data_IF_231758160421
#
_entry.id   IF_231758160421
#
_cell.length_a   1.000
_cell.length_b   1.000
_cell.length_c   1.000
_cell.angle_alpha   90.00
_cell.angle_beta   90.00
_cell.angle_gamma   90.00
#
_symmetry.space_group_name_H-M   'P 1'
#
loop_
_entity.id
_entity.type
_entity.pdbx_description
1 polymer ?
#
# COMPACT_ATOMS: atom_id res chain seq x y z
N UNK A 1 -8.99 -15.65 6.02
CA UNK A 1 -8.74 -14.76 4.47
C UNK A 1 -7.13 -14.96 4.84
N UNK A 2 -6.40 -14.99 5.86
CA UNK A 2 -4.92 -14.95 6.13
C UNK A 2 -4.26 -16.11 5.38
N UNK A 3 -4.79 -17.48 5.86
CA UNK A 3 -4.57 -18.83 5.71
C UNK A 3 -4.23 -19.17 3.82
N UNK A 4 -5.67 -18.34 3.15
CA UNK A 4 -5.38 -18.43 1.83
C UNK A 4 -4.09 -17.37 1.21
N UNK A 5 -3.97 -16.44 1.89
CA UNK A 5 -2.82 -15.81 1.39
C UNK A 5 -1.28 -15.83 1.35
N UNK A 6 -0.99 -16.96 2.63
CA UNK A 6 -0.02 -17.48 2.92
C UNK A 6 0.63 -18.28 2.28
N UNK A 7 -0.13 -19.01 1.36
CA UNK A 7 0.70 -20.13 0.49
C UNK A 7 1.22 -18.84 -0.64
N UNK A 8 0.18 -18.05 -1.10
CA UNK A 8 0.44 -16.81 -2.08
C UNK A 8 2.48 -15.87 -1.62
N UNK A 9 1.95 -15.25 -0.53
CA UNK A 9 2.55 -14.88 0.05
C UNK A 9 4.02 -15.36 0.52
N UNK A 10 3.93 -16.54 1.19
CA UNK A 10 5.55 -17.35 1.32
C UNK A 10 6.06 -17.21 -0.04
N UNK A 11 5.71 -16.57 -0.83
CA UNK A 11 7.07 -17.00 -2.39
C UNK A 11 7.42 -15.39 -2.64
N UNK A 12 7.17 -14.44 -1.74
CA UNK A 12 7.28 -13.10 -2.20
C UNK A 12 8.93 -12.86 -1.35
N UNK A 13 9.78 -12.03 -1.96
CA UNK A 13 10.93 -12.00 -1.38
C UNK A 13 11.02 -10.10 -0.34
N UNK A 14 10.31 -9.33 -0.88
CA UNK A 14 9.43 -8.10 -0.57
C UNK A 14 8.24 -7.64 -0.56
N UNK A 15 8.08 -7.30 0.32
CA UNK A 15 6.53 -6.68 0.78
C UNK A 15 6.66 -5.24 1.39
N UNK A 16 5.96 -4.21 0.09
CA UNK A 16 5.90 -2.65 0.92
C UNK A 16 4.76 -2.23 1.44
N UNK A 17 4.69 -1.47 2.30
CA UNK A 17 3.54 -1.24 3.01
C UNK A 17 3.62 0.47 3.39
N UNK A 18 2.63 0.94 3.81
CA UNK A 18 2.27 2.34 3.86
C UNK A 18 2.63 2.70 5.60
N UNK A 19 3.75 3.85 5.41
CA UNK A 19 3.42 4.44 6.75
C UNK A 19 2.84 4.25 7.91
N UNK A 20 1.49 4.12 7.62
CA UNK A 20 0.79 3.70 8.78
C UNK A 20 1.13 2.14 9.45
N UNK A 21 1.26 1.46 8.37
CA UNK A 21 1.38 -0.02 9.34
C UNK A 21 3.39 -0.66 9.45
N UNK A 22 3.97 0.04 10.49
CA UNK A 22 4.83 0.09 11.10
C UNK A 22 4.87 -0.56 12.37
N UNK A 23 6.16 -1.07 12.96
CA UNK A 23 6.39 -1.41 14.33
C UNK A 23 6.52 -3.11 14.54
N UNK A 24 6.48 -3.87 15.45
CA UNK A 24 6.94 -4.74 16.33
C UNK A 24 5.71 -6.05 15.48
N UNK A 25 4.17 -5.45 15.80
CA UNK A 25 3.04 -6.11 15.91
C UNK A 25 3.16 -6.62 14.21
N UNK A 26 3.25 -5.11 13.32
CA UNK A 26 3.27 -5.45 12.03
C UNK A 26 4.00 -6.31 11.30
N UNK A 27 5.54 -6.41 11.44
CA UNK A 27 6.56 -7.13 11.40
C UNK A 27 6.35 -8.83 11.83
N UNK A 28 5.75 -9.12 12.88
CA UNK A 28 5.59 -10.25 13.32
C UNK A 28 4.31 -10.67 12.68
N UNK A 29 3.44 -10.04 12.32
CA UNK A 29 1.76 -10.74 11.51
C UNK A 29 2.56 -10.84 10.23
N UNK A 30 3.52 -9.98 9.58
CA UNK A 30 4.07 -10.85 8.59
C UNK A 30 4.82 -11.69 8.54
N UNK A 31 6.30 -11.77 9.70
CA UNK A 31 6.60 -12.79 9.70
C UNK A 31 5.94 -14.52 9.85
N UNK A 32 4.42 -14.43 10.76
CA UNK A 32 3.71 -15.73 10.64
C UNK A 32 3.41 -15.61 9.23
N UNK A 33 2.67 -14.89 8.62
CA UNK A 33 2.17 -15.14 7.40
C UNK A 33 2.69 -15.35 6.11
N UNK A 34 4.38 -15.03 6.26
CA UNK A 34 5.12 -15.44 4.80
C UNK A 34 6.33 -15.80 5.03
N UNK A 35 6.65 -16.07 6.47
CA UNK A 35 7.81 -16.84 6.82
C UNK A 35 8.91 -15.81 7.08
N UNK A 36 9.99 -16.45 7.33
CA UNK A 36 11.46 -15.37 7.71
C UNK A 36 12.08 -14.93 6.61
N UNK A 37 11.65 -15.24 5.62
CA UNK A 37 12.43 -15.13 4.38
C UNK A 37 12.05 -13.37 3.69
N UNK A 38 11.02 -12.76 4.27
CA UNK A 38 10.65 -11.55 3.62
C UNK A 38 10.81 -10.63 4.42
N UNK A 39 11.44 -9.49 3.55
CA UNK A 39 11.66 -8.07 3.78
C UNK A 39 10.29 -7.05 3.64
N UNK A 40 10.20 -6.82 4.99
CA UNK A 40 9.00 -5.69 5.28
C UNK A 40 9.77 -4.05 4.75
N UNK A 41 9.45 -3.61 3.64
CA UNK A 41 10.05 -2.20 3.59
C UNK A 41 8.32 -1.14 3.94
N UNK A 42 9.18 -0.19 4.47
CA UNK A 42 7.85 0.71 5.00
C UNK A 42 7.89 1.33 4.44
N UNK A 43 7.26 2.38 3.55
CA UNK A 43 7.64 3.72 2.96
C UNK A 43 7.63 4.71 3.66
N UNK A 44 9.14 5.43 3.85
CA UNK A 44 9.01 6.45 4.58
C UNK A 44 8.86 7.81 4.14
N UNK A 45 8.07 8.21 4.84
CA UNK A 45 7.53 10.30 4.68
C UNK A 45 8.72 10.37 4.13
N UNK A 46 9.13 11.06 2.78
CA UNK A 46 9.19 11.58 2.17
C UNK A 46 10.70 13.14 2.94
N UNK A 47 8.83 13.68 4.05
CA UNK A 47 9.75 14.97 4.62
C UNK A 47 9.01 14.49 5.91
N UNK A 48 9.61 15.22 7.10
CA UNK A 48 8.75 15.27 8.66
C UNK A 48 8.15 16.04 8.84
N UNK A 49 7.95 17.62 7.53
CA UNK A 49 7.16 18.28 7.77
C UNK A 49 6.44 18.81 6.33
N UNK A 50 5.48 19.79 6.38
CA UNK A 50 4.54 19.70 5.28
C UNK A 50 5.69 20.58 4.21
N UNK A 51 5.76 20.04 3.22
CA UNK A 51 6.38 20.23 1.79
C UNK A 51 5.70 20.96 0.87
N UNK A 52 5.18 21.86 0.38
CA UNK A 52 4.80 22.85 -0.88
C UNK A 52 5.49 22.04 -1.92
N UNK A 53 3.86 20.89 -2.69
CA UNK A 53 4.23 20.65 -3.69
C UNK A 53 3.94 20.94 -5.12
N UNK A 54 5.20 22.14 -5.88
CA UNK A 54 4.81 22.48 -6.76
C UNK A 54 3.89 22.09 -7.72
N UNK A 55 2.54 22.49 -8.23
CA UNK A 55 1.38 22.00 -8.86
C UNK A 55 0.67 20.83 -8.32
N UNK A 56 0.84 20.61 -6.64
CA UNK A 56 -0.19 19.67 -6.29
C UNK A 56 -1.64 19.98 -6.87
N UNK A 57 -2.39 21.31 -6.97
CA UNK A 57 -3.37 21.44 -6.79
C UNK A 57 -3.84 20.79 -8.16
N UNK A 58 -2.91 20.77 -9.38
CA UNK A 58 -3.57 20.45 -10.83
C UNK A 58 -3.70 18.72 -10.68
N UNK A 59 -2.87 17.96 -9.99
CA UNK A 59 -2.71 16.64 -9.76
C UNK A 59 -4.31 16.09 -8.97
N UNK A 60 -4.64 17.17 -7.77
CA UNK A 60 -5.46 16.89 -7.16
C UNK A 60 -6.84 17.29 -7.80
N UNK A 61 -6.94 18.29 -8.58
CA UNK A 61 -8.53 18.70 -9.56
C UNK A 61 -8.17 17.64 -10.38
N UNK A 62 -7.57 17.07 -11.24
CA UNK A 62 -7.67 16.16 -12.17
C UNK A 62 -8.05 14.67 -11.58
N UNK A 63 -8.02 14.46 -10.43
CA UNK A 63 -8.42 13.22 -9.41
C UNK A 63 -9.62 13.72 -8.95
N UNK A 64 -9.87 14.95 -8.55
CA UNK A 64 -11.51 15.10 -7.92
C UNK A 64 -12.38 14.97 -9.30
N UNK A 65 -12.06 15.22 -10.54
CA UNK A 65 -12.95 15.05 -12.17
C UNK A 65 -12.88 13.83 -12.63
N UNK A 66 -12.00 13.04 -12.37
CA UNK A 66 -11.78 11.69 -12.58
C UNK A 66 -12.86 11.04 -11.64
N UNK A 67 -12.72 11.00 -10.15
CA UNK A 67 -13.67 10.95 -8.83
C UNK A 67 -15.35 11.15 -9.40
N UNK A 68 -15.83 11.98 -9.98
CA UNK A 68 -16.90 12.33 -10.03
C UNK A 68 -17.37 11.28 -11.28
N UNK A 69 -16.77 10.75 -12.26
CA UNK A 69 -16.86 9.49 -12.73
C UNK A 69 -16.81 8.11 -12.53
N UNK A 70 -17.90 7.52 -11.84
CA UNK A 70 -17.90 6.32 -11.35
C UNK A 70 -17.23 5.29 -11.82
N UNK A 71 -16.86 5.13 -12.67
CA UNK A 71 -16.59 3.90 -13.84
C UNK A 71 -14.60 4.31 -13.63
N UNK A 72 -14.42 5.59 -13.52
CA UNK A 72 -12.58 5.42 -13.03
C UNK A 72 -12.45 5.95 -12.01
N UNK A 73 -13.14 5.41 -10.71
CA UNK A 73 -12.76 6.23 -9.38
C UNK A 73 -12.65 4.70 -8.41
N UNK A 74 -13.08 3.47 -9.16
CA UNK A 74 -12.54 2.68 -8.40
C UNK A 74 -12.53 1.37 -9.60
N UNK A 75 -11.05 0.67 -9.12
CA UNK A 75 -10.81 -0.93 -9.99
C UNK A 75 -11.71 -2.03 -9.60
N UNK A 76 -12.74 -1.81 -10.57
CA UNK A 76 -13.82 -3.12 -10.40
C UNK A 76 -13.71 -4.19 -11.18
N UNK A 77 -12.14 -4.54 -11.62
CA UNK A 77 -11.27 -5.50 -11.96
C UNK A 77 -11.19 -7.07 -10.88
N UNK A 78 -12.08 -6.73 -10.16
CA UNK A 78 -12.07 -8.11 -9.56
C UNK A 78 -13.13 -8.93 -9.45
N UNK A 79 -12.36 -9.95 -9.96
CA UNK A 79 -13.18 -11.15 -10.41
C UNK A 79 -13.10 -11.47 -11.50
N UNK A 80 -11.99 -12.04 -12.20
CA UNK A 80 -12.22 -13.40 -13.03
C UNK A 80 -11.04 -14.69 -13.01
#
# INVERSE_FOLDING_TARGET
>A
MLDAAKEKLSKWAVIWSESGYFGKNFANAIQQVCGNGVRVEVSEQTSKTFEELPKRWMVEQTFGWLNRFRRLSKNYEVYK
#
